data_IF_438332492671
#
_entry.id   IF_438332492671
#
_cell.length_a   1.000
_cell.length_b   1.000
_cell.length_c   1.000
_cell.angle_alpha   90.00
_cell.angle_beta   90.00
_cell.angle_gamma   90.00
#
_symmetry.space_group_name_H-M   'P 1'
#
loop_
_entity.id
_entity.type
_entity.pdbx_description
1 polymer ?
#
# COMPACT_ATOMS: atom_id res chain seq x y z
N UNK A 1 20.50 -1.84 -24.95
CA UNK A 1 20.62 -0.93 -23.68
C UNK A 1 18.87 -0.14 -23.53
N UNK A 2 17.63 -1.54 -23.75
CA UNK A 2 16.38 -0.77 -23.50
C UNK A 2 15.71 -1.75 -22.76
N UNK A 3 15.93 -2.34 -21.68
CA UNK A 3 15.10 -3.41 -21.23
C UNK A 3 14.83 -2.57 -19.72
N UNK A 4 15.58 -2.48 -19.07
CA UNK A 4 15.13 -1.23 -17.69
C UNK A 4 14.33 -0.60 -17.38
N UNK A 5 13.83 0.21 -17.88
CA UNK A 5 12.90 1.24 -18.15
C UNK A 5 11.64 0.60 -18.23
N UNK A 6 11.43 -0.73 -19.25
CA UNK A 6 10.27 -1.40 -18.97
C UNK A 6 9.38 -1.91 -17.75
N UNK A 7 10.73 -2.96 -17.24
CA UNK A 7 10.06 -3.57 -15.98
C UNK A 7 10.46 -3.24 -14.78
N UNK A 8 10.98 -1.35 -15.17
CA UNK A 8 10.38 -0.35 -13.89
C UNK A 8 9.28 0.16 -13.94
N UNK A 9 8.61 0.61 -15.00
CA UNK A 9 7.42 0.69 -15.09
C UNK A 9 6.17 0.05 -14.75
N UNK A 10 6.31 -1.37 -14.96
CA UNK A 10 5.23 -2.56 -14.77
C UNK A 10 5.76 -2.52 -13.33
N UNK A 11 6.68 -2.76 -12.71
CA UNK A 11 6.67 -3.00 -11.36
C UNK A 11 6.16 -1.14 -10.33
N UNK A 12 6.53 -0.23 -10.87
CA UNK A 12 5.64 0.55 -10.19
C UNK A 12 3.86 1.03 -10.43
N UNK A 13 3.63 0.63 -11.67
CA UNK A 13 2.15 0.19 -12.26
C UNK A 13 1.59 -0.82 -10.75
N UNK A 14 2.37 -1.90 -10.67
CA UNK A 14 1.95 -3.08 -9.81
C UNK A 14 1.59 -2.50 -8.52
N UNK A 15 2.22 -1.70 -8.00
CA UNK A 15 2.59 -1.36 -6.44
C UNK A 15 1.73 -0.37 -6.43
N UNK A 16 1.88 0.62 -7.58
CA UNK A 16 0.70 1.62 -7.23
C UNK A 16 -0.62 1.03 -7.11
N UNK A 17 -1.58 -0.11 -7.78
CA UNK A 17 -2.65 -0.48 -8.11
C UNK A 17 -2.78 -1.76 -6.76
N UNK A 18 -1.61 -1.95 -6.23
CA UNK A 18 -1.34 -3.00 -4.84
C UNK A 18 -1.87 -2.25 -3.94
N UNK A 19 -1.14 -0.77 -3.48
CA UNK A 19 -1.23 0.33 -2.61
C UNK A 19 -2.72 0.77 -2.41
N UNK A 20 -3.53 0.88 -3.71
CA UNK A 20 -4.00 2.30 -3.66
C UNK A 20 -5.37 1.01 -3.27
N UNK A 21 -5.28 -0.10 -3.75
CA UNK A 21 -6.56 -1.03 -3.64
C UNK A 21 -6.37 -1.34 -1.87
N UNK A 22 -5.28 -1.56 -0.88
CA UNK A 22 -5.08 -1.94 0.14
C UNK A 22 -5.50 -0.78 0.85
N UNK A 23 -5.42 0.47 0.50
CA UNK A 23 -6.05 1.80 1.32
C UNK A 23 -7.40 1.58 0.90
N UNK A 24 -8.03 1.57 -0.41
CA UNK A 24 -9.60 1.35 0.00
C UNK A 24 -10.01 0.65 0.79
N UNK A 25 -9.75 -0.49 1.04
CA UNK A 25 -9.92 -1.89 1.50
C UNK A 25 -9.87 -1.67 3.05
N UNK A 26 -9.10 -0.75 3.70
CA UNK A 26 -8.72 -0.34 5.08
C UNK A 26 -9.83 -0.59 5.97
N UNK A 27 -10.83 0.23 5.33
CA UNK A 27 -12.03 0.32 6.46
C UNK A 27 -12.81 -0.51 6.82
N UNK A 28 -13.09 -1.44 5.83
CA UNK A 28 -13.90 -2.60 5.54
C UNK A 28 -13.14 -3.71 6.57
N UNK A 29 -11.18 -3.68 6.09
CA UNK A 29 -10.77 -4.65 7.04
C UNK A 29 -11.04 -4.35 8.75
N UNK A 30 -10.38 -3.14 8.77
CA UNK A 30 -10.39 -2.34 10.27
C UNK A 30 -12.18 -2.88 11.01
N UNK A 31 -13.46 -2.88 10.64
CA UNK A 31 -14.67 -3.27 10.79
C UNK A 31 -14.50 -4.67 11.22
N UNK A 32 -14.01 -5.52 10.64
CA UNK A 32 -13.86 -7.16 10.71
C UNK A 32 -12.97 -7.90 11.28
N UNK A 33 -11.77 -7.14 11.38
CA UNK A 33 -10.44 -7.75 11.76
C UNK A 33 -10.33 -8.26 13.27
N UNK A 34 -11.54 -7.25 13.99
CA UNK A 34 -11.51 -8.65 15.42
C UNK A 34 -12.10 -9.47 15.52
N UNK A 35 -12.79 -9.93 14.36
CA UNK A 35 -13.65 -11.17 14.63
C UNK A 35 -12.90 -12.36 13.71
N UNK A 36 -11.63 -12.01 12.73
CA UNK A 36 -10.79 -12.92 12.11
C UNK A 36 -10.36 -13.55 13.60
N UNK A 37 -10.06 -14.61 13.10
CA UNK A 37 -8.78 -15.91 13.86
C UNK A 37 -7.59 -15.22 13.63
N UNK A 38 -6.46 -15.93 15.03
CA UNK A 38 -5.61 -15.32 15.21
C UNK A 38 -4.23 -15.28 14.08
N UNK A 39 -4.55 -16.42 13.04
CA UNK A 39 -3.85 -16.77 11.94
C UNK A 39 -4.19 -16.02 10.95
N UNK A 40 -5.37 -15.59 10.33
CA UNK A 40 -5.80 -14.63 9.28
C UNK A 40 -5.14 -13.56 10.01
N UNK A 41 -5.67 -12.55 11.38
CA UNK A 41 -5.08 -11.36 11.46
C UNK A 41 -3.53 -11.33 11.38
N UNK A 42 -2.61 -12.08 12.06
CA UNK A 42 -1.06 -11.79 11.99
C UNK A 42 -1.11 -12.32 10.79
N UNK A 43 -1.57 -12.92 9.41
CA UNK A 43 -1.01 -13.34 7.97
C UNK A 43 -1.25 -11.29 7.54
N UNK A 44 -2.16 -11.03 7.88
CA UNK A 44 -2.86 -9.39 7.23
C UNK A 44 -1.97 -8.47 7.56
N UNK A 45 -1.93 -8.51 9.25
CA UNK A 45 -0.93 -7.71 9.50
C UNK A 45 0.63 -7.35 9.36
N UNK A 46 1.40 -9.17 8.94
CA UNK A 46 2.73 -9.04 8.08
C UNK A 46 2.41 -8.75 6.94
N UNK A 47 1.24 -9.10 6.04
CA UNK A 47 1.54 -8.16 4.38
C UNK A 47 1.39 -6.48 4.67
N UNK A 48 0.55 -6.20 5.58
CA UNK A 48 0.45 -4.65 5.77
C UNK A 48 1.94 -3.97 5.96
N UNK A 49 2.64 -4.12 6.93
CA UNK A 49 4.17 -3.92 6.83
C UNK A 49 4.66 -4.39 5.74
N UNK A 50 4.88 -4.94 4.72
CA UNK A 50 5.26 -4.99 3.43
C UNK A 50 4.84 -3.93 2.33
N UNK A 51 3.57 -3.79 2.43
CA UNK A 51 2.70 -2.71 1.84
C UNK A 51 3.09 -1.48 2.24
N UNK A 52 3.13 -1.38 3.16
CA UNK A 52 4.21 0.22 3.59
C UNK A 52 5.22 0.41 3.33
N UNK A 53 6.39 -0.49 2.94
CA UNK A 53 7.95 -0.82 2.61
C UNK A 53 7.79 -0.21 1.00
N UNK A 54 6.56 -1.00 0.70
CA UNK A 54 6.40 -0.76 -0.63
C UNK A 54 5.33 0.72 -1.04
N UNK A 55 5.01 1.22 -0.36
CA UNK A 55 4.48 2.85 -0.43
C UNK A 55 5.70 3.85 -0.22
N UNK A 56 6.75 3.22 0.62
CA UNK A 56 8.00 3.93 0.72
C UNK A 56 8.82 3.90 -0.85
N UNK A 57 8.77 2.88 -0.86
CA UNK A 57 9.87 2.28 -2.41
C UNK A 57 9.24 3.08 -3.56
N UNK A 58 7.75 3.37 -3.66
CA UNK A 58 6.91 4.10 -4.48
C UNK A 58 7.42 5.88 -4.67
N UNK A 59 7.46 6.42 -3.04
CA UNK A 59 7.73 7.52 -2.57
C UNK A 59 9.22 7.82 -2.84
N UNK A 60 10.58 6.88 -2.90
CA UNK A 60 11.83 7.11 -3.58
C UNK A 60 11.90 7.38 -4.68
N UNK A 61 11.11 6.52 -5.36
CA UNK A 61 11.16 6.44 -7.03
C UNK A 61 10.52 7.20 -7.99
N UNK A 62 9.77 8.32 -7.14
CA UNK A 62 8.48 9.27 -7.95
C UNK A 62 9.36 10.03 -8.78
N UNK A 63 10.32 10.22 -8.78
CA UNK A 63 11.28 11.10 -9.65
C UNK A 63 11.47 10.26 -11.34
N UNK A 64 11.48 8.88 -10.65
CA UNK A 64 11.06 8.11 -11.89
C UNK A 64 10.17 7.63 -13.18
N UNK A 65 8.92 8.05 -12.12
CA UNK A 65 7.59 8.07 -12.74
C UNK A 65 7.02 8.68 -14.07
N UNK A 66 6.12 7.92 -14.57
CA UNK A 66 5.74 8.86 -15.23
C UNK A 66 4.44 9.87 -15.01
N UNK A 67 4.28 10.74 -15.37
CA UNK A 67 3.17 11.71 -15.42
C UNK A 67 1.88 10.83 -14.70
N UNK A 68 1.53 9.98 -14.97
CA UNK A 68 0.27 8.98 -14.93
C UNK A 68 0.63 8.51 -13.65
N UNK A 69 2.07 7.66 -13.72
CA UNK A 69 2.05 7.03 -12.38
C UNK A 69 2.08 7.92 -11.41
N UNK A 70 2.66 9.66 -11.13
CA UNK A 70 2.49 10.53 -10.04
C UNK A 70 1.43 10.74 -9.82
N UNK A 71 0.31 11.24 -10.77
CA UNK A 71 -1.26 11.26 -10.21
C UNK A 71 -1.47 10.21 -9.59
N UNK A 72 -1.45 8.53 -10.02
CA UNK A 72 -2.09 7.80 -9.31
C UNK A 72 -1.10 8.01 -7.76
N UNK A 73 0.60 8.27 -7.81
CA UNK A 73 1.29 8.23 -6.38
C UNK A 73 0.51 9.27 -5.34
N UNK A 74 0.05 10.59 -6.29
CA UNK A 74 -0.83 11.71 -5.24
C UNK A 74 -2.20 10.93 -4.47
N UNK A 75 -2.75 10.29 -5.40
CA UNK A 75 -4.52 9.57 -5.27
C UNK A 75 -3.65 9.09 -4.12
N UNK A 76 -2.64 7.45 -4.23
CA UNK A 76 -2.52 7.34 -2.76
C UNK A 76 -1.96 7.76 -1.80
N UNK A 77 -1.09 9.32 -1.82
CA UNK A 77 -1.19 9.87 -0.60
C UNK A 77 -2.46 10.38 -0.11
N UNK A 78 -3.32 10.76 -0.56
CA UNK A 78 -4.69 11.22 -0.02
C UNK A 78 -5.53 9.69 0.35
N UNK A 79 -5.68 8.52 -0.30
CA UNK A 79 -5.85 7.25 0.59
C UNK A 79 -5.45 7.13 1.61
N UNK A 80 -3.64 7.04 1.56
CA UNK A 80 -2.97 7.44 2.88
C UNK A 80 -3.16 8.29 4.02
N UNK A 81 -3.42 9.40 3.47
CA UNK A 81 -3.61 10.48 4.92
C UNK A 81 -5.16 10.64 5.04
N UNK A 82 -6.10 9.97 4.33
CA UNK A 82 -7.55 9.62 4.69
C UNK A 82 -7.81 8.44 5.76
N UNK A 83 -7.34 7.40 5.27
CA UNK A 83 -7.18 6.05 6.07
C UNK A 83 -6.12 5.99 7.09
N UNK A 84 -5.43 7.40 7.68
CA UNK A 84 -4.30 6.76 8.69
C UNK A 84 -4.72 6.35 9.91
N UNK A 85 -5.70 6.78 10.33
CA UNK A 85 -6.05 6.00 11.72
C UNK A 85 -6.52 4.73 11.33
N UNK A 86 -7.15 4.43 10.55
CA UNK A 86 -7.46 2.61 10.33
C UNK A 86 -6.11 2.17 10.25
N UNK A 87 -4.93 3.04 9.49
CA UNK A 87 -3.97 1.90 9.45
C UNK A 87 -3.22 1.86 10.97
N UNK A 88 -3.41 2.93 11.90
CA UNK A 88 -2.88 2.91 13.18
C UNK A 88 -3.51 1.65 13.88
N UNK A 89 -4.81 1.23 13.92
CA UNK A 89 -5.81 0.10 14.34
C UNK A 89 -4.85 -1.51 13.99
N UNK A 90 -4.01 -1.49 12.53
CA UNK A 90 -3.83 -2.53 12.12
C UNK A 90 -2.35 -2.46 12.64
N UNK A 91 -1.47 -1.67 12.81
CA UNK A 91 -0.82 -1.47 13.52
C UNK A 91 -0.39 -2.15 14.72
N UNK A 92 -1.63 -1.63 15.65
CA UNK A 92 -1.37 -1.91 17.23
C UNK A 92 -2.03 -3.44 17.32
N UNK A 93 -2.20 -3.96 16.53
CA UNK A 93 -2.67 -5.58 16.67
C UNK A 93 -1.32 -6.61 16.63
N UNK A 94 -0.03 -5.81 16.33
CA UNK A 94 1.24 -5.82 16.66
C UNK A 94 1.50 -6.54 18.33
N UNK A 95 1.30 -7.41 18.80
CA UNK A 95 1.35 -7.54 20.93
C UNK A 95 2.57 -9.05 20.82
#
# INVERSE_FOLDING_TARGET
>A
MAKVGGATRERMDLLLTQALGAYEELPEVVREIHDWDDAERMSYVYDWFLLEQRVEELERNSAKMTQEQRRRLEDLRDAVRSHRDDAEVVKSLVV
#
